data_IF_655889399428
#
_entry.id   IF_655889399428
#
_cell.length_a   1.000
_cell.length_b   1.000
_cell.length_c   1.000
_cell.angle_alpha   90.00
_cell.angle_beta   90.00
_cell.angle_gamma   90.00
#
_symmetry.space_group_name_H-M   'P 1'
#
loop_
_entity.id
_entity.type
_entity.pdbx_description
1 polymer ?
#
# COMPACT_ATOMS: atom_id res chain seq x y z
N UNK A 1 15.32 10.19 11.30
CA UNK A 1 14.84 11.43 9.98
C UNK A 1 14.74 10.51 8.82
N UNK A 2 13.48 10.42 7.86
CA UNK A 2 13.77 9.85 6.46
C UNK A 2 15.15 10.65 5.52
N UNK A 3 15.94 9.86 4.96
CA UNK A 3 16.84 10.10 4.07
C UNK A 3 15.95 9.74 2.99
N UNK A 4 16.20 10.71 1.97
CA UNK A 4 15.46 11.05 0.42
C UNK A 4 17.07 10.92 -0.41
N UNK A 5 16.83 10.43 -1.68
CA UNK A 5 17.66 10.87 -3.08
C UNK A 5 17.77 11.64 -2.97
N UNK A 6 18.73 12.26 -3.67
CA UNK A 6 19.15 13.93 -3.21
C UNK A 6 18.02 14.89 -4.37
N UNK A 7 17.52 13.74 -5.81
CA UNK A 7 16.76 14.19 -7.04
C UNK A 7 15.51 14.41 -6.54
N UNK A 8 15.11 14.26 -4.86
CA UNK A 8 13.50 14.19 -4.64
C UNK A 8 13.97 15.74 -3.54
N UNK A 9 15.17 16.26 -3.27
CA UNK A 9 15.13 17.04 -2.23
C UNK A 9 14.21 18.41 -3.04
N UNK A 10 14.50 18.65 -4.25
CA UNK A 10 13.68 20.01 -4.71
C UNK A 10 11.87 19.48 -4.58
N UNK A 11 11.58 18.33 -4.29
CA UNK A 11 10.10 18.01 -4.58
C UNK A 11 9.80 17.48 -6.14
N UNK A 12 8.84 16.88 -6.68
CA UNK A 12 8.80 16.21 -7.77
C UNK A 12 7.26 16.51 -8.52
N UNK A 13 6.56 16.85 -9.62
CA UNK A 13 5.89 16.46 -10.21
C UNK A 13 5.31 15.02 -9.97
N UNK A 14 3.89 14.51 -9.67
CA UNK A 14 3.95 13.06 -10.00
C UNK A 14 2.17 12.76 -9.62
N UNK A 15 1.66 12.13 -10.70
CA UNK A 15 0.53 11.96 -10.80
C UNK A 15 0.33 10.05 -11.49
N UNK A 16 -0.40 9.38 -10.61
CA UNK A 16 -0.55 8.19 -11.61
C UNK A 16 -1.25 7.82 -12.57
N UNK A 17 -0.53 7.22 -13.38
CA UNK A 17 -1.02 7.16 -15.04
C UNK A 17 -2.74 6.05 -15.24
N UNK A 18 -2.03 5.18 -14.06
CA UNK A 18 -3.45 3.86 -14.20
C UNK A 18 -4.73 4.51 -13.42
N UNK A 19 -5.82 4.21 -14.14
CA UNK A 19 -5.82 2.72 -14.52
C UNK A 19 -6.14 2.88 -16.11
N UNK A 20 -6.11 3.96 -16.84
CA UNK A 20 -5.91 4.19 -18.67
C UNK A 20 -4.50 4.49 -18.98
N UNK A 21 -3.62 5.30 -18.67
CA UNK A 21 -2.28 5.83 -18.43
C UNK A 21 -1.18 4.99 -18.95
N UNK A 22 -1.80 3.63 -17.92
CA UNK A 22 -0.53 2.99 -18.21
C UNK A 22 -0.48 1.32 -18.15
N UNK A 23 0.10 0.23 -18.32
CA UNK A 23 -0.38 -1.47 -18.52
C UNK A 23 -0.69 -1.75 -16.95
N UNK A 24 -0.58 -0.81 -15.86
CA UNK A 24 -0.64 -1.58 -14.53
C UNK A 24 0.58 -2.72 -14.24
N UNK A 25 1.37 -2.22 -14.98
CA UNK A 25 2.97 -2.79 -14.41
C UNK A 25 2.95 -3.45 -12.83
N UNK A 26 2.66 -2.45 -12.21
CA UNK A 26 3.04 -2.36 -10.50
C UNK A 26 2.03 -3.09 -9.92
N UNK A 27 1.18 -3.96 -10.43
CA UNK A 27 0.25 -4.94 -9.64
C UNK A 27 0.40 -5.96 -10.16
N UNK A 28 1.66 -6.44 -11.07
CA UNK A 28 2.16 -8.02 -11.26
C UNK A 28 3.39 -8.14 -11.04
N UNK A 29 3.96 -9.19 -10.70
CA UNK A 29 5.54 -9.69 -10.99
C UNK A 29 5.80 -9.74 -9.54
N UNK A 30 7.47 -9.38 -8.70
CA UNK A 30 7.83 -9.89 -7.43
C UNK A 30 7.57 -8.80 -6.65
N UNK A 31 6.70 -9.00 -5.88
CA UNK A 31 6.01 -8.16 -4.55
C UNK A 31 4.36 -8.62 -4.49
N UNK A 32 4.07 -8.89 -3.07
CA UNK A 32 2.79 -8.95 -3.22
C UNK A 32 2.38 -7.03 -2.80
N UNK A 33 0.89 -7.15 -1.98
CA UNK A 33 0.10 -6.08 -1.91
C UNK A 33 -0.10 -5.96 -0.78
N UNK A 34 0.56 -5.57 0.57
CA UNK A 34 0.17 -5.70 1.94
C UNK A 34 -0.62 -4.78 2.10
N UNK A 35 -1.05 -5.47 3.16
CA UNK A 35 -2.94 -4.30 3.42
C UNK A 35 -2.83 -4.21 5.08
N UNK A 36 -3.60 -3.06 5.82
CA UNK A 36 -3.84 -2.84 7.43
C UNK A 36 -5.32 -2.50 7.30
N UNK A 37 -5.44 -2.44 8.99
CA UNK A 37 -7.05 -2.43 9.04
C UNK A 37 -7.75 -0.79 8.54
N UNK A 38 -6.94 -0.19 8.23
CA UNK A 38 -7.60 0.64 7.39
C UNK A 38 -7.71 0.84 6.41
N UNK A 39 -7.32 0.20 5.54
CA UNK A 39 -7.19 -0.19 3.59
C UNK A 39 -8.33 -1.12 3.77
N UNK A 40 -8.31 -1.59 4.00
CA UNK A 40 -9.68 -2.60 4.67
C UNK A 40 -10.91 -1.97 4.75
N UNK A 41 -11.04 -1.56 5.60
CA UNK A 41 -12.13 -0.11 6.13
C UNK A 41 -12.37 0.62 4.80
N UNK A 42 -11.69 1.29 3.80
CA UNK A 42 -11.58 1.67 3.17
C UNK A 42 -12.02 1.12 1.58
N UNK A 43 -11.48 0.19 1.12
CA UNK A 43 -11.86 -0.71 0.12
C UNK A 43 -13.44 -1.57 0.54
N UNK A 44 -13.37 -1.90 1.75
CA UNK A 44 -15.13 -2.55 1.96
C UNK A 44 -16.31 -1.75 1.81
N UNK A 45 -15.88 -0.36 2.18
CA UNK A 45 -16.97 0.71 1.86
C UNK A 45 -17.12 1.08 0.55
N UNK A 46 -16.06 0.98 -0.30
CA UNK A 46 -15.76 0.89 -1.49
C UNK A 46 -16.50 0.10 -2.29
N UNK A 47 -16.69 -0.70 -1.84
CA UNK A 47 -16.92 -1.81 -2.66
C UNK A 47 -18.04 -2.85 -1.71
N UNK A 48 -18.74 -2.02 -1.27
CA UNK A 48 -20.15 -2.33 -0.22
C UNK A 48 -20.10 -3.57 0.45
N UNK A 49 -19.40 -4.12 0.48
CA UNK A 49 -18.80 -5.47 1.07
C UNK A 49 -19.31 -5.90 2.54
N UNK A 50 -19.04 -6.43 3.40
CA UNK A 50 -18.84 -6.91 4.33
C UNK A 50 -17.37 -7.44 4.76
N UNK A 51 -16.49 -7.02 6.26
CA UNK A 51 -15.36 -7.49 6.15
C UNK A 51 -14.89 -9.28 6.51
N UNK A 52 -15.73 -9.65 6.65
CA UNK A 52 -15.35 -11.19 6.58
C UNK A 52 -15.69 -11.58 5.45
N UNK A 53 -16.44 -11.31 4.38
CA UNK A 53 -16.43 -12.06 3.34
C UNK A 53 -15.35 -11.31 2.58
N UNK A 54 -14.78 -9.88 2.48
CA UNK A 54 -13.81 -9.41 2.29
C UNK A 54 -12.85 -10.28 2.64
N UNK A 55 -12.55 -10.24 3.81
CA UNK A 55 -11.21 -10.97 4.37
C UNK A 55 -10.76 -12.63 3.34
N UNK A 56 -12.18 -13.38 3.54
CA UNK A 56 -12.46 -14.34 2.85
C UNK A 56 -11.70 -14.53 1.15
N UNK A 57 -12.38 -13.54 0.82
CA UNK A 57 -12.50 -13.63 -0.89
C UNK A 57 -10.98 -13.05 -1.24
N UNK A 58 -10.28 -11.79 -0.64
CA UNK A 58 -9.27 -10.99 -1.37
C UNK A 58 -8.48 -10.91 -0.64
N UNK A 59 -8.28 -11.95 0.83
CA UNK A 59 -6.95 -11.28 1.38
C UNK A 59 -6.70 -12.55 1.63
N UNK A 60 -5.17 -12.56 1.89
CA UNK A 60 -3.98 -14.14 2.26
C UNK A 60 -2.80 -13.55 3.48
N UNK A 61 -3.04 -14.57 4.31
CA UNK A 61 -2.65 -14.19 5.59
C UNK A 61 -1.19 -15.10 5.30
N UNK A 62 0.00 -14.46 4.95
CA UNK A 62 1.73 -15.24 5.29
C UNK A 62 2.21 -14.44 6.68
N UNK A 63 3.10 -15.81 6.69
CA UNK A 63 3.69 -14.78 7.72
C UNK A 63 4.99 -14.68 7.21
N UNK A 64 5.61 -13.26 7.84
CA UNK A 64 6.96 -12.69 7.09
C UNK A 64 7.63 -11.65 8.29
N UNK A 65 8.62 -11.33 8.50
CA UNK A 65 9.03 -10.33 8.77
C UNK A 65 8.83 -8.68 8.21
N UNK A 66 7.96 -7.81 9.39
CA UNK A 66 7.86 -6.71 9.26
C UNK A 66 9.03 -5.96 7.74
N UNK A 67 8.74 -5.20 7.22
CA UNK A 67 9.69 -4.60 6.09
C UNK A 67 10.54 -3.86 6.80
N UNK A 68 9.57 -2.83 7.60
CA UNK A 68 10.46 -1.41 8.22
C UNK A 68 11.10 -1.83 9.72
N UNK A 69 10.84 -2.91 10.18
CA UNK A 69 11.22 -2.84 11.49
C UNK A 69 12.05 -4.24 11.56
N UNK A 70 13.05 -4.10 12.12
CA UNK A 70 13.89 -5.05 13.06
C UNK A 70 13.28 -5.80 13.95
N UNK A 71 13.27 -6.94 13.60
CA UNK A 71 12.12 -8.13 14.32
C UNK A 71 12.71 -9.68 14.19
N UNK A 72 13.28 -10.17 15.03
CA UNK A 72 13.57 -11.42 15.02
C UNK A 72 12.46 -12.09 15.03
N UNK A 73 11.65 -12.51 14.03
CA UNK A 73 10.77 -13.71 13.71
C UNK A 73 9.58 -13.09 12.70
N UNK A 74 8.54 -13.64 12.44
CA UNK A 74 7.73 -13.82 11.32
C UNK A 74 6.68 -13.28 12.62
N UNK A 75 5.90 -12.71 11.56
CA UNK A 75 4.33 -12.12 12.42
C UNK A 75 3.08 -12.49 10.70
N UNK A 76 2.21 -12.87 11.47
CA UNK A 76 1.03 -12.72 10.24
C UNK A 76 0.73 -10.98 9.71
N UNK A 77 1.11 -11.43 8.43
CA UNK A 77 0.95 -10.29 7.59
C UNK A 77 0.04 -10.10 6.97
N UNK A 78 -0.99 -9.00 6.68
CA UNK A 78 -2.66 -9.63 5.18
C UNK A 78 -2.06 -8.88 4.04
N UNK A 79 -1.87 -9.97 2.98
CA UNK A 79 -1.66 -9.31 2.17
C UNK A 79 -2.90 -9.62 0.79
N UNK A 80 -3.39 -9.10 -0.19
CA UNK A 80 -4.06 -9.16 -1.39
C UNK A 80 -3.89 -10.30 -2.23
N UNK A 81 -5.05 -11.10 -2.21
CA UNK A 81 -4.72 -12.17 -3.69
C UNK A 81 -4.18 -12.16 -4.56
N UNK A 82 -2.90 -13.01 -4.99
CA UNK A 82 -2.68 -13.43 -6.53
C UNK A 82 -2.74 -14.00 -6.86
N UNK A 83 -3.03 -13.89 -8.37
CA UNK A 83 -3.79 -15.14 -9.14
C UNK A 83 -3.06 -14.92 -10.80
N UNK A 84 -3.53 -16.04 -11.44
CA UNK A 84 -2.47 -16.38 -12.49
C UNK A 84 -1.16 -16.86 -12.32
N UNK A 85 -0.45 -17.09 -13.33
CA UNK A 85 1.22 -17.59 -13.31
C UNK A 85 1.91 -16.35 -13.72
N UNK A 86 1.30 -15.13 -13.35
CA UNK A 86 2.02 -13.63 -12.93
C UNK A 86 2.09 -13.50 -12.07
N UNK A 87 1.74 -13.77 -11.03
CA UNK A 87 1.10 -13.16 -9.96
C UNK A 87 0.41 -12.26 -9.44
N UNK A 88 -0.25 -11.90 -10.22
CA UNK A 88 -0.88 -10.57 -10.37
C UNK A 88 -2.38 -10.37 -8.92
N UNK A 89 -1.98 -9.13 -9.22
CA UNK A 89 -3.40 -8.71 -7.66
C UNK A 89 -4.10 -8.80 -8.20
N UNK A 90 -5.39 -9.89 -7.13
CA UNK A 90 -6.26 -9.78 -6.96
C UNK A 90 -7.66 -8.93 -8.08
N UNK A 91 -7.40 -7.47 -7.80
CA UNK A 91 -7.86 -6.38 -8.04
C UNK A 91 -7.44 -5.64 -9.43
N UNK A 92 -6.74 -6.46 -10.43
CA UNK A 92 -6.01 -6.36 -11.65
C UNK A 92 -7.52 -6.78 -12.73
N UNK A 93 -7.93 -6.31 -13.25
CA UNK A 93 -8.82 -6.99 -14.43
C UNK A 93 -7.61 -7.43 -15.62
N UNK A 94 -8.57 -8.21 -16.41
CA UNK A 94 -8.13 -9.09 -17.73
C UNK A 94 -7.26 -7.42 -18.81
N UNK A 95 -7.34 -6.31 -18.18
CA UNK A 95 -7.13 -5.41 -18.78
C UNK A 95 -5.77 -4.76 -18.59
N UNK A 96 -5.56 -5.11 -17.49
CA UNK A 96 -4.60 -4.51 -16.47
C UNK A 96 -5.25 -3.32 -16.18
N UNK A 97 -6.01 -2.81 -15.45
CA UNK A 97 -6.76 -1.85 -14.90
C UNK A 97 -7.15 -2.24 -13.82
N UNK A 98 -6.79 -1.39 -12.34
CA UNK A 98 -7.36 -1.25 -11.24
C UNK A 98 -8.81 -1.24 -10.37
N UNK A 99 -9.78 -2.54 -10.36
CA UNK A 99 -10.67 -2.64 -10.03
C UNK A 99 -11.44 -1.40 -8.91
N UNK A 100 -10.50 -1.33 -7.81
CA UNK A 100 -10.81 -0.51 -6.89
C UNK A 100 -9.57 0.52 -7.03
N UNK A 101 -8.77 1.02 -7.95
CA UNK A 101 -8.62 2.43 -7.90
C UNK A 101 -8.55 3.49 -6.96
N UNK A 102 -9.85 3.29 -6.85
CA UNK A 102 -10.14 4.69 -5.83
C UNK A 102 -10.38 4.66 -4.68
N UNK A 103 -10.08 3.27 -4.35
CA UNK A 103 -9.96 3.02 -2.53
C UNK A 103 -8.57 2.21 -2.32
N UNK A 104 -7.42 2.81 -3.07
CA UNK A 104 -6.64 1.67 -2.97
C UNK A 104 -5.64 1.91 -1.95
N UNK A 105 -5.11 0.38 -1.27
CA UNK A 105 -4.33 0.24 -0.03
C UNK A 105 -3.39 1.47 -0.10
N UNK A 106 -2.67 1.94 1.34
CA UNK A 106 -1.47 2.51 1.73
C UNK A 106 -0.34 2.58 0.50
N UNK A 107 -0.19 0.80 0.41
CA UNK A 107 1.15 0.84 -0.23
C UNK A 107 1.19 0.86 -1.96
N UNK A 108 -0.53 0.96 -2.79
CA UNK A 108 -0.68 1.49 -4.05
C UNK A 108 -0.79 3.15 -4.13
N UNK A 109 -1.57 3.70 -2.91
CA UNK A 109 -1.65 4.55 -3.21
C UNK A 109 -0.33 5.71 -2.72
N UNK A 110 0.97 5.62 -1.96
CA UNK A 110 2.28 5.70 -1.92
C UNK A 110 2.85 5.59 -2.68
N UNK A 111 2.53 4.50 -3.53
CA UNK A 111 3.44 4.79 -4.88
C UNK A 111 3.35 5.61 -5.78
N UNK A 112 5.13 6.48 -5.72
CA UNK A 112 6.14 5.62 -6.01
C UNK A 112 6.87 5.75 -4.96
N UNK A 113 6.35 6.74 -3.95
CA UNK A 113 7.42 6.92 -2.82
C UNK A 113 7.46 6.23 -1.67
N UNK A 114 7.83 4.88 -1.73
CA UNK A 114 8.20 3.54 -1.03
C UNK A 114 9.63 4.38 -0.41
N UNK A 115 9.87 3.67 0.47
CA UNK A 115 11.05 3.86 1.33
C UNK A 115 12.27 3.58 0.22
N UNK A 116 12.02 1.99 -0.12
CA UNK A 116 12.99 1.21 -1.20
C UNK A 116 13.17 2.26 -2.42
N UNK A 117 12.51 2.79 -2.76
CA UNK A 117 12.16 3.42 -4.15
C UNK A 117 13.12 4.74 -3.66
N UNK A 118 12.76 5.56 -2.25
CA UNK A 118 13.04 6.96 -2.39
C UNK A 118 14.27 7.00 -1.93
N UNK A 119 15.37 5.85 -1.28
CA UNK A 119 16.69 5.63 -1.00
C UNK A 119 17.72 6.28 -0.93
N UNK A 120 18.14 6.06 -2.99
CA UNK A 120 19.25 7.06 -3.36
C UNK A 120 18.55 6.92 -4.75
N UNK A 121 19.46 7.56 -5.35
CA UNK A 121 19.65 8.15 -6.91
C UNK A 121 19.24 7.14 -7.83
N UNK A 122 20.25 5.90 -7.54
CA UNK A 122 20.29 4.45 -8.81
C UNK A 122 18.69 3.59 -8.44
N UNK A 123 18.07 3.51 -6.96
CA UNK A 123 16.72 3.34 -7.04
C UNK A 123 15.75 3.80 -7.65
N UNK A 124 15.88 5.35 -7.53
CA UNK A 124 14.92 6.07 -7.97
C UNK A 124 14.88 6.01 -9.84
N UNK A 125 16.02 6.04 -10.12
CA UNK A 125 16.45 6.14 -11.84
C UNK A 125 15.94 4.48 -12.29
N UNK A 126 15.64 3.69 -11.40
CA UNK A 126 15.53 2.19 -11.79
C UNK A 126 14.06 2.02 -11.91
N UNK A 127 13.22 2.83 -10.72
CA UNK A 127 12.14 3.01 -10.84
C UNK A 127 11.59 3.96 -12.21
N UNK A 128 12.21 5.12 -12.14
CA UNK A 128 11.62 6.05 -13.53
C UNK A 128 11.78 5.34 -14.76
N UNK A 129 12.64 4.20 -15.29
CA UNK A 129 13.13 3.63 -16.10
C UNK A 129 11.82 2.20 -16.27
N UNK A 130 10.71 1.61 -15.59
CA UNK A 130 10.02 0.62 -15.18
C UNK A 130 8.68 1.72 -15.10
N UNK A 131 8.64 2.77 -14.92
CA UNK A 131 7.55 3.53 -14.53
C UNK A 131 7.38 5.43 -15.29
N UNK A 132 6.63 4.91 -16.33
CA UNK A 132 5.87 6.26 -17.26
C UNK A 132 5.62 7.30 -16.74
N UNK A 133 4.51 7.23 -15.26
CA UNK A 133 4.25 8.68 -14.89
C UNK A 133 5.79 9.25 -13.77
N UNK A 134 6.61 8.27 -13.06
CA UNK A 134 7.97 8.99 -12.71
C UNK A 134 9.11 9.25 -13.61
N UNK A 135 9.02 8.65 -15.31
CA UNK A 135 9.83 9.07 -16.06
C UNK A 135 9.58 10.58 -16.33
N UNK A 136 8.16 10.75 -16.56
CA UNK A 136 7.87 12.10 -17.01
C UNK A 136 7.18 13.24 -16.02
N UNK A 137 8.40 13.09 -14.62
CA UNK A 137 7.72 13.96 -13.49
C UNK A 137 8.07 15.35 -13.54
N UNK A 138 8.81 15.94 -14.76
CA UNK A 138 9.21 17.22 -14.76
C UNK A 138 8.73 17.81 -15.79
N UNK A 139 7.65 19.02 -15.28
CA UNK A 139 7.50 20.17 -16.55
C UNK A 139 5.89 19.95 -17.27
N UNK A 140 5.41 19.17 -16.24
CA UNK A 140 4.04 18.79 -16.38
C UNK A 140 3.02 19.57 -16.00
N UNK A 141 2.04 20.41 -17.09
CA UNK A 141 0.99 21.64 -16.32
C UNK A 141 0.14 20.72 -15.89
N UNK A 142 -0.68 21.22 -14.57
CA UNK A 142 -1.96 20.56 -13.78
C UNK A 142 -1.43 18.98 -13.17
N UNK A 143 -0.33 18.89 -12.92
CA UNK A 143 0.15 17.23 -12.21
C UNK A 143 0.18 18.00 -10.33
N UNK A 144 -0.08 17.55 -10.29
CA UNK A 144 -0.02 17.95 -8.64
C UNK A 144 1.68 18.07 -7.77
N UNK A 145 2.42 18.89 -7.46
CA UNK A 145 3.73 18.99 -6.97
C UNK A 145 3.56 18.43 -5.66
N UNK A 146 4.74 17.01 -5.21
CA UNK A 146 4.58 16.53 -4.24
C UNK A 146 6.66 17.77 -3.36
N UNK A 147 6.06 18.27 -2.62
CA UNK A 147 6.71 18.68 -1.26
C UNK A 147 8.18 17.60 -1.56
N UNK A 148 9.11 17.56 -1.04
CA UNK A 148 10.31 16.95 0.23
C UNK A 148 9.66 16.69 1.04
N UNK A 149 8.81 17.70 2.19
CA UNK A 149 8.17 17.04 3.14
C UNK A 149 7.01 16.44 3.06
N UNK A 150 6.04 16.58 2.41
CA UNK A 150 5.51 15.66 1.92
C UNK A 150 5.40 14.36 1.62
N UNK A 151 6.57 14.32 0.63
CA UNK A 151 7.33 12.45 0.37
C UNK A 151 7.97 12.37 1.26
N UNK A 152 8.71 12.83 2.25
CA UNK A 152 9.03 12.12 3.74
C UNK A 152 8.15 11.63 3.98
N UNK A 153 6.81 12.44 4.57
CA UNK A 153 6.04 12.20 5.48
C UNK A 153 5.23 11.00 4.47
N UNK A 154 4.77 10.76 3.36
CA UNK A 154 4.67 9.53 2.96
C UNK A 154 5.28 8.08 3.41
N UNK A 155 6.75 8.50 3.48
CA UNK A 155 7.74 7.03 4.04
C UNK A 155 7.57 6.95 5.13
N UNK A 156 7.48 7.92 6.01
CA UNK A 156 6.83 7.53 7.42
C UNK A 156 6.03 7.18 7.64
N UNK A 157 4.96 7.24 6.83
CA UNK A 157 3.48 6.80 6.93
C UNK A 157 3.39 5.41 6.93
N UNK A 158 4.57 5.15 5.60
CA UNK A 158 5.23 3.61 5.35
C UNK A 158 5.45 2.70 6.51
N UNK A 159 6.44 3.55 7.26
CA UNK A 159 7.45 2.64 8.66
C UNK A 159 6.54 3.03 9.73
N UNK A 160 5.61 4.05 10.12
CA UNK A 160 4.37 3.84 11.07
C UNK A 160 3.57 2.65 10.73
N UNK A 161 2.80 2.46 9.89
CA UNK A 161 2.39 1.69 9.80
C UNK A 161 2.69 0.19 10.12
N UNK A 162 3.55 -0.39 9.46
CA UNK A 162 4.67 -1.42 9.90
C UNK A 162 4.64 -1.44 11.25
N UNK A 163 4.88 -0.01 11.83
CA UNK A 163 5.78 -0.40 13.17
C UNK A 163 4.37 -0.21 14.29
N UNK A 164 3.17 0.09 13.98
CA UNK A 164 1.96 -0.10 14.43
C UNK A 164 1.45 -1.66 14.28
N UNK A 165 1.50 -2.16 13.14
CA UNK A 165 1.00 -3.57 12.62
C UNK A 165 1.73 -4.53 13.92
N UNK A 166 3.52 -4.49 14.28
CA UNK A 166 3.83 -5.25 14.32
C UNK A 166 3.32 -5.30 16.07
N UNK A 167 2.90 -3.93 16.58
CA UNK A 167 2.82 -3.88 18.12
C UNK A 167 1.47 -4.33 18.12
N UNK A 168 0.51 -4.38 17.34
CA UNK A 168 -1.00 -4.67 16.92
C UNK A 168 -0.47 -6.79 17.15
N UNK A 169 0.47 -6.46 16.74
CA UNK A 169 0.78 -8.22 16.28
C UNK A 169 1.21 -8.94 17.98
N UNK A 170 1.62 -8.02 18.63
CA UNK A 170 2.27 -8.79 19.47
C UNK A 170 1.44 -9.16 20.86
N UNK A 171 0.48 -8.51 20.60
CA UNK A 171 -0.58 -8.95 21.81
C UNK A 171 -1.30 -10.30 21.40
N UNK A 172 -0.90 -10.52 20.04
CA UNK A 172 -1.71 -11.69 19.69
C UNK A 172 -1.15 -13.06 20.59
N UNK A 173 -2.21 -14.10 20.65
CA UNK A 173 -1.30 -15.21 21.60
C UNK A 173 -2.38 -16.87 20.64
N UNK A 174 -1.44 -17.56 19.98
CA UNK A 174 -2.73 -18.92 19.76
C UNK A 174 -2.77 -18.51 18.80
N UNK A 175 -4.27 -18.67 18.13
CA UNK A 175 -4.95 -18.44 17.07
C UNK A 175 -4.70 -16.93 16.11
N UNK A 176 -4.13 -16.93 15.61
CA UNK A 176 -3.70 -15.87 14.47
C UNK A 176 -4.91 -15.15 13.92
N UNK A 177 -5.66 -16.32 13.07
CA UNK A 177 -6.92 -15.87 12.31
C UNK A 177 -8.08 -15.52 13.12
N UNK A 178 -8.26 -16.19 13.86
CA UNK A 178 -9.65 -15.44 15.38
C UNK A 178 -8.87 -13.90 15.13
N UNK A 179 -7.78 -13.99 16.25
CA UNK A 179 -7.13 -12.60 16.69
C UNK A 179 -7.12 -11.19 15.63
N UNK A 180 -6.51 -11.72 13.94
CA UNK A 180 -6.98 -10.40 12.83
C UNK A 180 -8.30 -10.51 12.07
N UNK A 181 -9.08 -11.35 12.60
CA UNK A 181 -10.53 -11.16 12.39
C UNK A 181 -10.99 -10.09 12.90
N UNK A 182 -11.09 -10.23 14.60
CA UNK A 182 -11.62 -9.63 15.42
C UNK A 182 -11.24 -8.07 15.59
N UNK A 183 -9.63 -8.38 15.56
CA UNK A 183 -8.79 -6.76 15.80
C UNK A 183 -9.18 -6.07 14.38
N UNK A 184 -9.63 -6.54 12.86
CA UNK A 184 -10.69 -5.67 11.85
C UNK A 184 -11.18 -5.25 11.96
N UNK A 185 -12.19 -6.32 12.32
CA UNK A 185 -13.22 -5.83 13.08
C UNK A 185 -13.55 -4.72 13.71
N UNK A 186 -13.42 -4.78 14.90
CA UNK A 186 -12.97 -3.73 16.22
C UNK A 186 -12.43 -2.44 15.31
N UNK A 187 -11.62 -2.38 14.52
CA UNK A 187 -11.16 -1.27 13.90
C UNK A 187 -11.97 -0.68 12.82
N UNK A 188 -12.32 -1.61 11.94
CA UNK A 188 -13.45 -1.06 11.18
C UNK A 188 -14.88 -0.29 12.05
N UNK A 189 -15.62 -1.16 12.90
CA UNK A 189 -16.45 -0.31 13.80
C UNK A 189 -16.04 0.67 14.40
N UNK A 190 -15.20 0.90 15.02
CA UNK A 190 -14.50 2.39 15.53
C UNK A 190 -14.90 3.42 14.19
N UNK A 191 -14.06 3.09 13.22
CA UNK A 191 -13.47 4.42 12.26
C UNK A 191 -15.08 4.45 11.62
N UNK A 192 -16.09 3.48 11.48
CA UNK A 192 -17.49 3.74 10.78
C UNK A 192 -18.00 4.94 12.25
N UNK A 193 -18.28 4.49 13.33
CA UNK A 193 -18.58 5.44 14.35
C UNK A 193 -18.27 6.50 14.45
N UNK A 194 -16.76 6.86 14.05
CA UNK A 194 -15.85 8.59 14.11
C UNK A 194 -16.52 8.97 12.83
N UNK A 195 -17.01 8.34 11.98
CA UNK A 195 -17.63 9.17 10.18
C UNK A 195 -19.43 9.67 10.82
N UNK A 196 -19.41 8.47 11.61
CA UNK A 196 -21.05 9.27 11.30
C UNK A 196 -21.42 10.14 12.57
N UNK A 197 -20.31 10.50 13.25
CA UNK A 197 -20.05 11.44 14.43
C UNK A 197 -20.24 12.76 14.00
N UNK A 198 -19.44 12.83 12.37
CA UNK A 198 -19.02 14.09 11.56
C UNK A 198 -20.28 14.44 10.56
#
# INVERSE_FOLDING_TARGET
MVTLARSLHRGIQYECLAPAGCDGHCCWGAGSVYIFADDIFRITRFLQMDVDAFLDKHVDVVESAPIHVKYDGKIPQLMFKETGEKAACHFQDAKGACTVHLARPFQCSGYPFWRMNTKNKEAWQKLAAACPAVKASRGRKGVKWYTAAEIRRLVQDEIDLDVGWERAMAEWKGDYRGYLRKYISDHVEREQKRKEKI
#
